data_IF_735496615938
#
_entry.id   IF_735496615938
#
_cell.length_a   1.000
_cell.length_b   1.000
_cell.length_c   1.000
_cell.angle_alpha   90.00
_cell.angle_beta   90.00
_cell.angle_gamma   90.00
#
_symmetry.space_group_name_H-M   'P 1'
#
loop_
_entity.id
_entity.type
_entity.pdbx_description
1 polymer ?
#
# COMPACT_ATOMS: atom_id res chain seq x y z
N UNK A 1 17.91 9.32 -6.21
CA UNK A 1 16.15 8.38 -6.88
C UNK A 1 16.27 8.14 -5.67
N UNK A 2 15.38 8.07 -4.78
CA UNK A 2 15.16 7.93 -3.03
C UNK A 2 14.13 7.10 -3.01
N UNK A 3 13.99 5.95 -3.20
CA UNK A 3 13.27 4.42 -2.95
C UNK A 3 13.28 4.14 -1.59
N UNK A 4 12.15 3.03 -1.28
CA UNK A 4 12.33 2.10 -0.57
C UNK A 4 11.26 1.26 -0.59
N UNK A 5 11.22 -0.07 0.10
CA UNK A 5 10.76 -1.02 0.19
C UNK A 5 10.19 -1.62 1.47
N UNK A 6 9.28 -2.24 1.80
CA UNK A 6 8.88 -2.06 2.75
C UNK A 6 7.79 -4.07 2.93
N UNK A 7 7.72 -4.85 4.02
CA UNK A 7 6.81 -5.91 4.02
C UNK A 7 5.93 -5.62 4.88
N UNK A 8 4.51 -6.46 4.89
CA UNK A 8 3.45 -6.22 6.07
C UNK A 8 3.46 -7.04 6.01
N UNK A 9 3.43 -8.22 7.18
CA UNK A 9 3.07 -9.65 7.13
C UNK A 9 1.50 -9.60 7.29
N UNK A 10 0.77 -10.40 6.41
CA UNK A 10 -0.92 -11.32 6.78
C UNK A 10 -0.96 -11.22 8.35
N UNK A 11 -1.74 -10.95 8.96
CA UNK A 11 -2.61 -11.12 10.12
C UNK A 11 -3.58 -11.78 10.24
N UNK A 12 -3.59 -12.94 11.54
CA UNK A 12 -5.23 -12.84 12.00
C UNK A 12 -5.61 -12.26 13.25
N UNK A 13 -6.77 -11.87 13.41
CA UNK A 13 -7.28 -10.61 14.51
C UNK A 13 -8.05 -11.64 15.19
N UNK A 14 -8.95 -10.59 15.78
CA UNK A 14 -10.15 -11.15 16.82
C UNK A 14 -9.69 -12.37 17.74
N UNK A 15 -9.31 -13.06 18.26
CA UNK A 15 -8.79 -14.01 18.79
C UNK A 15 -9.15 -14.24 20.30
N UNK A 16 -10.65 -15.39 20.07
CA UNK A 16 -10.77 -15.78 21.88
C UNK A 16 -11.30 -14.47 22.29
N UNK A 17 -11.80 -14.09 23.45
CA UNK A 17 -12.40 -13.24 24.36
C UNK A 17 -11.70 -11.55 23.90
N UNK A 18 -10.65 -11.98 23.14
CA UNK A 18 -9.99 -10.67 22.98
C UNK A 18 -10.08 -9.97 22.06
N UNK A 19 -11.15 -9.66 21.41
CA UNK A 19 -12.06 -8.63 20.92
C UNK A 19 -10.97 -7.42 19.78
N UNK A 20 -10.98 -7.36 18.76
CA UNK A 20 -9.67 -5.88 18.30
C UNK A 20 -8.74 -5.65 19.07
N UNK A 21 -8.41 -6.54 20.23
CA UNK A 21 -7.15 -6.38 20.79
C UNK A 21 -5.63 -7.56 20.73
N UNK A 22 -6.33 -8.83 20.49
CA UNK A 22 -5.39 -9.98 19.97
C UNK A 22 -4.87 -10.10 18.60
N UNK A 23 -4.32 -9.96 18.05
CA UNK A 23 -3.71 -10.39 16.81
C UNK A 23 -2.31 -10.98 16.84
N UNK A 24 -2.06 -11.70 15.55
CA UNK A 24 -0.83 -12.60 15.40
C UNK A 24 -0.11 -12.73 13.85
N UNK A 25 1.31 -12.29 13.86
CA UNK A 25 1.60 -12.18 12.40
C UNK A 25 1.50 -13.43 11.80
N UNK A 26 1.43 -13.63 10.60
CA UNK A 26 1.83 -15.18 9.96
C UNK A 26 2.81 -14.94 9.39
N UNK A 27 3.79 -16.02 9.48
CA UNK A 27 4.95 -15.61 8.73
C UNK A 27 4.91 -16.02 7.06
N UNK A 28 5.65 -15.58 5.84
CA UNK A 28 5.67 -15.67 5.06
C UNK A 28 5.12 -15.23 4.25
N UNK A 29 3.44 -14.68 4.39
CA UNK A 29 2.59 -14.38 3.61
C UNK A 29 2.14 -13.22 3.65
N UNK A 30 2.07 -11.90 3.10
CA UNK A 30 1.72 -10.34 3.39
C UNK A 30 2.15 -10.00 2.14
N UNK A 31 1.90 -8.54 2.46
CA UNK A 31 1.82 -7.47 1.46
C UNK A 31 3.94 -7.04 1.07
N UNK A 32 4.23 -6.81 0.03
CA UNK A 32 5.40 -6.15 0.02
C UNK A 32 4.68 -4.50 -0.54
N UNK A 33 5.10 -3.94 -0.50
CA UNK A 33 5.20 -1.79 -1.02
C UNK A 33 6.39 -1.30 -1.64
N UNK A 34 6.58 -1.14 -2.25
CA UNK A 34 7.16 -0.34 -3.05
C UNK A 34 7.43 1.39 -3.26
N UNK A 35 7.74 2.23 -2.80
CA UNK A 35 7.56 3.89 -2.73
C UNK A 35 8.92 4.55 -3.66
N UNK A 36 8.86 5.10 -4.67
CA UNK A 36 9.56 6.59 -4.96
C UNK A 36 9.01 7.64 -4.64
N UNK A 37 10.13 8.38 -4.38
CA UNK A 37 9.37 10.20 -4.19
C UNK A 37 9.34 10.83 -5.62
N UNK A 38 8.53 11.30 -5.97
CA UNK A 38 8.39 12.33 -6.88
C UNK A 38 8.26 13.82 -6.42
N UNK A 39 8.42 14.85 -7.86
CA UNK A 39 8.25 16.16 -7.29
C UNK A 39 6.94 16.82 -7.06
N UNK A 40 5.91 16.19 -7.66
CA UNK A 40 4.54 16.64 -7.59
C UNK A 40 4.55 16.51 -6.19
N UNK A 41 3.67 17.09 -5.54
CA UNK A 41 2.80 16.94 -4.30
C UNK A 41 1.60 16.21 -4.42
N UNK A 42 1.46 15.16 -5.04
CA UNK A 42 0.62 14.09 -5.35
C UNK A 42 1.01 12.48 -4.96
N UNK A 43 0.19 11.74 -4.76
CA UNK A 43 0.09 10.50 -4.24
C UNK A 43 0.19 9.62 -5.53
N UNK A 44 0.62 9.41 -6.27
CA UNK A 44 0.30 8.00 -7.54
C UNK A 44 0.47 6.88 -6.99
N UNK A 45 -0.32 5.55 -7.14
CA UNK A 45 -0.55 4.30 -7.31
C UNK A 45 -0.01 4.51 -8.81
N UNK A 46 1.60 3.61 -9.12
CA UNK A 46 1.81 3.47 -10.13
C UNK A 46 1.57 1.76 -10.65
N UNK A 47 1.24 1.15 -9.99
CA UNK A 47 0.49 -0.84 -10.37
C UNK A 47 -0.14 -1.28 -8.68
N UNK A 48 -0.24 -2.13 -9.11
CA UNK A 48 -1.14 -2.73 -8.12
C UNK A 48 -1.16 -4.60 -8.94
N UNK A 49 -0.36 -5.26 -8.02
CA UNK A 49 -0.46 -6.51 -8.46
C UNK A 49 -1.06 -7.51 -7.92
N UNK A 50 -1.38 -8.92 -7.95
CA UNK A 50 -2.04 -9.53 -7.04
C UNK A 50 -0.84 -10.42 -6.64
N UNK A 51 -0.89 -11.93 -5.85
CA UNK A 51 0.00 -12.89 -5.29
C UNK A 51 0.52 -13.58 -6.46
N UNK A 52 -0.06 -13.73 -7.52
CA UNK A 52 0.38 -14.66 -8.56
C UNK A 52 1.66 -13.34 -9.68
N UNK A 53 1.53 -12.20 -9.30
CA UNK A 53 2.19 -10.69 -10.14
C UNK A 53 2.11 -10.88 -11.27
N UNK A 54 0.75 -11.00 -11.27
CA UNK A 54 -0.28 -10.47 -12.35
C UNK A 54 -1.33 -9.22 -12.18
N UNK A 55 -1.13 -8.34 -13.27
CA UNK A 55 -1.78 -7.11 -13.28
C UNK A 55 -3.32 -7.94 -13.12
N UNK A 56 -4.06 -7.45 -11.92
CA UNK A 56 -5.47 -7.41 -11.96
C UNK A 56 -5.80 -6.56 -13.15
N UNK A 57 -6.81 -7.17 -14.38
CA UNK A 57 -7.91 -6.70 -14.62
C UNK A 57 -8.59 -5.50 -14.08
N UNK A 58 -8.23 -4.79 -13.05
CA UNK A 58 -9.13 -4.35 -12.29
C UNK A 58 -8.91 -2.95 -12.98
N UNK A 59 -10.19 -2.78 -13.85
CA UNK A 59 -10.84 -1.52 -14.11
C UNK A 59 -10.92 -0.45 -13.70
N UNK A 60 -9.25 0.35 -12.73
CA UNK A 60 -9.65 1.45 -12.29
C UNK A 60 -10.33 2.27 -13.17
N UNK A 61 -11.45 2.79 -12.13
CA UNK A 61 -12.80 3.77 -12.60
C UNK A 61 -12.39 4.57 -13.61
N UNK A 62 -12.03 4.42 -14.89
CA UNK A 62 -11.78 5.10 -16.44
C UNK A 62 -10.95 6.41 -15.69
N UNK A 63 -10.07 6.39 -14.75
CA UNK A 63 -9.41 7.64 -14.68
C UNK A 63 -8.10 7.01 -14.34
N UNK A 64 -7.63 7.13 -14.84
CA UNK A 64 -5.80 6.73 -15.74
C UNK A 64 -4.60 7.04 -14.61
N UNK A 65 -5.17 7.75 -13.45
CA UNK A 65 -4.11 8.42 -12.79
C UNK A 65 -5.36 8.37 -10.85
N UNK A 66 -5.36 7.21 -9.91
CA UNK A 66 -6.24 8.09 -8.60
C UNK A 66 -4.85 8.94 -8.19
N UNK A 67 -5.44 10.56 -8.11
CA UNK A 67 -4.45 11.47 -7.25
C UNK A 67 -5.61 11.58 -6.29
N UNK A 68 -5.07 11.19 -5.47
CA UNK A 68 -5.78 11.36 -3.99
C UNK A 68 -5.12 12.91 -3.64
N UNK A 69 -6.07 14.09 -3.47
CA UNK A 69 -5.85 14.86 -2.84
C UNK A 69 -5.13 14.71 -1.36
N UNK A 70 -3.95 15.35 -0.71
CA UNK A 70 -3.62 15.38 0.09
C UNK A 70 -4.37 16.53 1.45
N UNK A 71 -4.86 16.18 2.60
CA UNK A 71 -5.56 17.17 3.17
C UNK A 71 -4.20 18.27 3.17
N UNK A 72 -4.71 19.40 3.01
CA UNK A 72 -3.76 20.62 2.86
C UNK A 72 -3.60 20.94 4.57
N UNK A 73 -2.64 20.57 4.98
CA UNK A 73 -1.46 20.60 6.07
C UNK A 73 -0.60 21.58 5.92
N UNK A 74 -0.30 22.35 6.62
CA UNK A 74 1.66 23.00 6.05
C UNK A 74 2.65 22.06 6.26
N UNK A 75 2.47 21.10 7.26
CA UNK A 75 3.25 20.70 7.57
C UNK A 75 3.80 19.24 7.73
N UNK A 76 3.09 18.73 6.11
CA UNK A 76 3.44 17.81 5.63
C UNK A 76 4.27 17.18 4.03
N UNK A 77 5.51 17.58 4.45
CA UNK A 77 6.15 17.06 2.85
C UNK A 77 6.11 16.11 2.43
N UNK A 78 6.36 15.25 1.03
CA UNK A 78 5.73 14.57 0.11
C UNK A 78 5.74 13.16 0.57
N UNK A 79 4.47 12.53 0.81
CA UNK A 79 4.59 11.32 1.14
C UNK A 79 4.48 10.27 -0.41
N UNK A 80 5.07 9.31 -0.90
CA UNK A 80 5.05 7.82 -1.57
C UNK A 80 4.02 7.64 -2.48
N UNK A 81 5.23 6.97 -3.65
CA UNK A 81 4.54 6.18 -4.53
C UNK A 81 4.06 5.29 -4.25
N UNK A 82 3.06 4.03 -4.83
CA UNK A 82 2.89 2.69 -3.95
C UNK A 82 2.47 1.81 -5.36
N UNK A 83 3.35 0.68 -4.74
CA UNK A 83 3.38 -0.40 -5.61
C UNK A 83 2.81 -1.82 -4.52
N UNK A 84 1.86 -2.13 -4.46
CA UNK A 84 2.23 -3.80 -3.99
C UNK A 84 1.63 -4.97 -4.72
N UNK A 85 2.56 -5.67 -4.16
CA UNK A 85 2.96 -6.95 -4.22
C UNK A 85 2.72 -8.27 -3.57
N UNK A 86 1.16 -8.66 -3.17
CA UNK A 86 0.98 -9.98 -2.12
C UNK A 86 2.38 -11.20 -2.30
N UNK A 87 2.23 -11.97 -1.51
CA UNK A 87 3.24 -12.78 -1.76
C UNK A 87 2.89 -14.06 -0.63
#
# INVERSE_FOLDING_TARGET
MNAATAFAPATVSNVAVGFDILGFAIEGVGDVVTVSKIERPTVLISEIVDHTGSLSEFELPSTRNKTLPLPASPNCAPILSWSSASR
#
